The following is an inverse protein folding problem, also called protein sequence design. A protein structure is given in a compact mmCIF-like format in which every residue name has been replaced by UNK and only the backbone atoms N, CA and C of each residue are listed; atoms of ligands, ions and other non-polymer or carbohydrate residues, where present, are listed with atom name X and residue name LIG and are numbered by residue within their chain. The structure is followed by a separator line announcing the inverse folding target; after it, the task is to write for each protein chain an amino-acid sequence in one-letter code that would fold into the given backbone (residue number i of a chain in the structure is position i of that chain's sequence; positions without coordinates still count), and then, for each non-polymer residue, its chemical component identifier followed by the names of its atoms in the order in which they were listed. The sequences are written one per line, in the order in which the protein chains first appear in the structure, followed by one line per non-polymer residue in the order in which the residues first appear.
data_IF_196235105688
#
_entry.id   IF_196235105688
#
_cell.length_a   1.000
_cell.length_b   1.000
_cell.length_c   1.000
_cell.angle_alpha   90.00
_cell.angle_beta   90.00
_cell.angle_gamma   90.00
#
_symmetry.space_group_name_H-M   'P 1'
#
loop_
_entity.id
_entity.type
_entity.pdbx_description
1 polymer ?
#
# COMPACT_ATOMS: atom_id res chain seq x y z
N UNK A 1 -4.96 12.23 11.96
CA UNK A 1 -3.89 11.82 12.58
C UNK A 1 -3.66 10.38 12.58
N UNK A 2 -1.92 10.63 11.87
CA UNK A 2 -1.65 9.03 11.16
C UNK A 2 -0.07 9.00 11.57
N UNK A 3 0.45 8.70 13.01
CA UNK A 3 1.45 9.05 13.79
C UNK A 3 2.21 8.39 14.66
N UNK A 4 1.41 7.36 14.47
CA UNK A 4 1.72 6.33 16.35
C UNK A 4 2.61 4.95 15.68
N UNK A 5 2.79 4.15 14.59
CA UNK A 5 3.19 3.12 14.88
C UNK A 5 4.50 3.26 13.49
N UNK A 6 4.12 4.09 12.77
CA UNK A 6 5.51 4.46 11.70
C UNK A 6 6.48 5.08 12.63
N UNK A 7 6.31 5.96 13.58
CA UNK A 7 7.06 6.39 14.45
C UNK A 7 8.15 5.43 15.08
N UNK A 8 7.74 3.93 15.29
CA UNK A 8 8.18 3.14 16.17
C UNK A 8 8.68 2.07 15.09
N UNK A 9 8.55 1.98 14.24
CA UNK A 9 9.53 1.12 13.12
C UNK A 9 9.47 1.98 11.95
N UNK A 10 11.17 1.75 11.78
CA UNK A 10 11.78 2.70 10.48
C UNK A 10 11.83 2.03 9.30
N UNK A 11 11.32 0.88 9.63
CA UNK A 11 11.30 0.10 7.96
C UNK A 11 10.07 0.08 7.34
N UNK A 12 8.46 0.95 8.38
CA UNK A 12 7.44 0.81 7.82
C UNK A 12 6.86 1.74 6.89
N UNK A 13 7.20 1.89 5.86
CA UNK A 13 6.70 2.67 4.90
C UNK A 13 5.39 3.14 4.77
N UNK A 14 4.07 2.14 5.07
CA UNK A 14 2.98 2.67 5.15
C UNK A 14 1.86 1.82 5.97
N UNK A 15 1.13 2.45 7.08
CA UNK A 15 0.45 1.45 7.39
C UNK A 15 -0.95 2.72 7.62
N UNK A 16 -2.44 1.98 6.99
CA UNK A 16 -3.58 2.69 7.33
C UNK A 16 -4.16 1.72 8.15
N UNK A 17 -4.58 1.54 9.17
CA UNK A 17 -5.57 0.88 10.38
C UNK A 17 -6.94 1.00 10.79
N UNK A 18 -7.09 2.58 10.56
CA UNK A 18 -8.58 3.57 10.43
C UNK A 18 -9.51 2.73 9.62
N UNK A 19 -9.11 2.57 8.32
CA UNK A 19 -10.01 2.83 6.79
C UNK A 19 -10.01 1.38 6.98
N UNK A 20 -11.15 0.84 6.55
CA UNK A 20 -11.66 -0.50 5.65
C UNK A 20 -11.49 -1.03 4.58
N UNK A 21 -10.99 -1.67 3.59
CA UNK A 21 -10.50 -1.91 1.96
C UNK A 21 -9.30 -3.18 2.03
N UNK A 22 -8.48 -3.25 0.78
CA UNK A 22 -7.63 -4.33 0.71
C UNK A 22 -6.47 -3.78 -0.06
N UNK A 23 -5.49 -4.94 -0.18
CA UNK A 23 -4.01 -4.10 -1.05
C UNK A 23 -4.11 -5.04 -2.24
N UNK A 24 -4.34 -4.25 -3.70
CA UNK A 24 -3.81 -5.55 -4.71
C UNK A 24 -2.27 -5.35 -4.38
N UNK A 25 -1.39 -6.63 -4.65
CA UNK A 25 -0.21 -7.01 -4.84
C UNK A 25 0.25 -7.55 -6.62
N UNK A 26 0.41 -6.45 -7.22
CA UNK A 26 1.16 -6.98 -8.90
C UNK A 26 2.53 -7.03 -8.72
N UNK A 27 3.21 -8.22 -8.88
CA UNK A 27 4.77 -8.66 -9.21
C UNK A 27 4.70 -9.01 -10.57
N UNK A 28 5.96 -8.21 -11.11
CA UNK A 28 6.19 -9.08 -11.97
C UNK A 28 8.36 -9.13 -12.12
N UNK A 29 8.74 -9.48 -13.38
CA UNK A 29 9.97 -9.79 -13.23
C UNK A 29 10.98 -8.17 -12.96
N UNK A 30 10.93 -7.11 -13.03
CA UNK A 30 10.90 -5.88 -13.01
C UNK A 30 10.70 -5.45 -12.11
N UNK A 31 9.37 -5.48 -11.66
CA UNK A 31 8.61 -4.41 -10.67
C UNK A 31 7.90 -5.12 -9.51
N UNK A 32 7.82 -4.70 -8.07
CA UNK A 32 6.79 -5.15 -7.40
C UNK A 32 5.73 -3.19 -6.99
N UNK A 33 4.18 -3.43 -7.75
CA UNK A 33 3.52 -2.92 -7.51
C UNK A 33 1.91 -2.98 -5.98
N UNK A 34 2.23 -2.19 -5.15
CA UNK A 34 1.32 -2.59 -3.90
C UNK A 34 0.48 -1.39 -4.11
N UNK A 35 -0.92 -1.53 -4.30
CA UNK A 35 -2.03 -0.25 -4.27
C UNK A 35 -2.91 -0.74 -3.50
N UNK A 36 -3.59 0.46 -2.82
CA UNK A 36 -4.38 0.39 -1.39
C UNK A 36 -5.60 1.16 -1.64
N UNK A 37 -6.79 -0.15 -2.16
CA UNK A 37 -8.10 0.26 -2.59
C UNK A 37 -9.02 0.12 -0.74
N UNK A 38 -9.64 1.46 -0.45
CA UNK A 38 -9.93 1.47 0.75
C UNK A 38 -11.84 1.64 -0.28
N UNK A 39 -12.63 1.30 0.85
CA UNK A 39 -13.90 1.05 0.51
C UNK A 39 -15.59 1.59 1.40
N UNK A 40 -15.93 2.23 0.63
CA UNK A 40 -17.44 3.13 1.32
C UNK A 40 -17.82 2.38 2.42
N UNK A 41 -18.03 0.88 2.64
CA UNK A 41 -18.90 0.32 3.50
C UNK A 41 -18.27 -1.40 3.73
N UNK A 42 -18.50 -2.25 4.65
CA UNK A 42 -17.83 -3.57 4.26
C UNK A 42 -19.06 -4.17 5.12
N UNK A 43 -20.13 -3.41 5.42
CA UNK A 43 -21.68 -4.15 5.51
C UNK A 43 -22.70 -3.99 4.71
N UNK A 44 -22.49 -3.91 3.36
CA UNK A 44 -23.67 -3.80 2.22
C UNK A 44 -22.75 -3.98 1.37
N UNK A 45 -22.67 -5.39 0.04
CA UNK A 45 -22.54 -5.68 -0.76
C UNK A 45 -22.27 -4.18 -2.07
N UNK A 46 -23.24 -3.35 -1.89
CA UNK A 46 -23.50 -1.74 -2.73
C UNK A 46 -22.48 -0.89 -1.95
N UNK A 47 -21.21 -1.00 -2.56
CA UNK A 47 -19.95 0.29 -2.31
C UNK A 47 -19.20 0.57 -2.89
N UNK A 48 -18.60 1.46 -2.67
CA UNK A 48 -17.38 2.18 -3.45
C UNK A 48 -15.56 1.73 -3.46
N UNK A 49 -14.71 2.02 -4.24
CA UNK A 49 -13.43 1.46 -4.15
C UNK A 49 -13.09 2.75 -4.40
N UNK A 50 -11.80 3.19 -3.73
CA UNK A 50 -11.15 4.33 -3.94
C UNK A 50 -9.43 3.81 -3.83
N UNK A 51 -8.88 3.70 -4.74
CA UNK A 51 -7.12 4.12 -4.51
C UNK A 51 -6.97 5.32 -4.04
N UNK A 52 -5.83 4.65 -2.68
CA UNK A 52 -5.46 6.42 -2.09
C UNK A 52 -3.84 5.95 -2.07
N UNK A 53 -3.16 5.04 -1.99
CA UNK A 53 -2.02 5.14 -2.28
C UNK A 53 -1.21 3.28 -3.04
N UNK A 54 -0.18 4.29 -3.98
CA UNK A 54 0.74 3.50 -4.83
C UNK A 54 1.80 3.36 -4.16
N UNK A 55 2.49 2.54 -3.74
CA UNK A 55 3.86 2.09 -3.92
C UNK A 55 4.47 0.86 -4.41
N UNK A 56 5.83 1.30 -5.71
CA UNK A 56 5.98 0.70 -6.41
C UNK A 56 7.75 0.51 -6.02
N UNK A 57 8.34 -0.71 -6.31
CA UNK A 57 9.64 -0.89 -6.04
C UNK A 57 9.88 -1.62 -7.61
N UNK A 58 11.70 -1.25 -8.00
CA UNK A 58 11.97 -1.67 -8.85
C UNK A 58 12.91 -2.53 -8.93
N UNK A 59 12.58 -3.85 -9.01
CA UNK A 59 13.63 -5.23 -8.96
C UNK A 59 15.10 -4.55 -9.60
N UNK A 60 15.62 -4.01 -9.54
CA UNK A 60 17.12 -3.93 -9.94
C UNK A 60 17.79 -4.62 -9.02
N UNK A 61 18.08 -5.59 -9.47
CA UNK A 61 19.11 -6.65 -8.70
C UNK A 61 19.26 -6.67 -7.60
N UNK A 62 19.67 -7.65 -6.93
CA UNK A 62 20.11 -7.28 -5.43
C UNK A 62 20.79 -6.27 -5.05
N UNK A 63 20.40 -5.79 -4.25
CA UNK A 63 20.57 -4.34 -3.28
C UNK A 63 20.19 -3.09 -3.84
N UNK A 64 19.59 -3.09 -5.22
CA UNK A 64 19.00 -1.48 -5.42
C UNK A 64 17.29 -1.40 -5.39
N UNK A 65 16.62 -1.95 -5.00
CA UNK A 65 15.39 -1.60 -4.25
C UNK A 65 14.94 -0.76 -3.64
N UNK A 66 14.73 0.45 -4.12
CA UNK A 66 13.70 1.63 -3.69
C UNK A 66 12.50 1.59 -3.93
N UNK A 67 11.73 2.56 -2.95
CA UNK A 67 10.48 2.44 -2.68
C UNK A 67 10.31 3.73 -3.19
N UNK A 68 9.24 3.61 -4.50
CA UNK A 68 8.91 4.79 -5.08
C UNK A 68 7.64 5.28 -4.95
N UNK A 69 7.03 6.65 -4.24
CA UNK A 69 5.52 6.54 -5.05
C UNK A 69 5.19 6.40 -6.48
N UNK A 70 4.12 5.90 -6.83
CA UNK A 70 3.60 6.00 -8.23
C UNK A 70 2.61 7.35 -8.50
#
# INVERSE_FOLDING_TARGET
MRIGVQQLIPTLAYADTAQRGYMVLSVNATEAKADWYFVSSVKTSTYTTKLEKSLKTTVAGAGKRKLVRS
#
